data_IF_600155540155
#
_entry.id   IF_600155540155
#
_cell.length_a   1.000
_cell.length_b   1.000
_cell.length_c   1.000
_cell.angle_alpha   90.00
_cell.angle_beta   90.00
_cell.angle_gamma   90.00
#
_symmetry.space_group_name_H-M   'P 1'
#
loop_
_entity.id
_entity.type
_entity.pdbx_description
1 polymer ?
#
# COMPACT_ATOMS: atom_id res chain seq x y z
N UNK A 1 15.22 -22.47 -0.24
CA UNK A 1 15.29 -23.05 -1.48
C UNK A 1 17.08 -23.00 -1.91
N UNK A 2 17.27 -24.32 -1.84
CA UNK A 2 19.43 -24.68 -2.39
C UNK A 2 19.10 -23.66 -3.73
N UNK A 3 20.65 -23.28 -3.87
CA UNK A 3 21.00 -22.85 -5.38
C UNK A 3 20.95 -24.13 -5.90
N UNK A 4 21.43 -25.30 -5.20
CA UNK A 4 21.55 -26.89 -5.80
C UNK A 4 20.33 -27.40 -6.25
N UNK A 5 18.89 -26.99 -5.63
CA UNK A 5 18.03 -27.46 -6.09
C UNK A 5 17.32 -26.73 -7.37
N UNK A 6 17.66 -25.63 -7.70
CA UNK A 6 17.56 -24.88 -8.79
C UNK A 6 18.26 -25.18 -10.11
N UNK A 7 19.35 -25.89 -10.11
CA UNK A 7 20.02 -26.54 -10.65
C UNK A 7 19.26 -27.84 -11.22
N UNK A 8 19.16 -28.62 -10.28
CA UNK A 8 18.45 -29.46 -10.65
C UNK A 8 16.79 -30.06 -11.68
N UNK A 9 16.45 -28.75 -11.74
CA UNK A 9 15.49 -28.55 -12.74
C UNK A 9 15.06 -28.26 -14.06
N UNK A 10 14.03 -28.78 -14.50
CA UNK A 10 14.33 -28.34 -16.47
C UNK A 10 13.85 -26.89 -16.46
N UNK A 11 14.47 -26.46 -17.82
CA UNK A 11 13.53 -25.01 -18.10
C UNK A 11 12.14 -24.72 -17.85
N UNK A 12 11.58 -25.31 -18.35
CA UNK A 12 9.47 -25.44 -18.27
C UNK A 12 9.50 -25.29 -16.13
N UNK A 13 10.16 -26.43 -15.99
CA UNK A 13 10.10 -26.21 -14.07
C UNK A 13 10.58 -24.85 -13.82
N UNK A 14 11.48 -24.88 -14.18
CA UNK A 14 12.24 -23.34 -14.15
C UNK A 14 11.61 -22.15 -13.84
N UNK A 15 11.01 -22.02 -15.44
CA UNK A 15 9.89 -21.20 -15.47
C UNK A 15 8.16 -21.30 -14.61
N UNK A 16 8.29 -22.15 -14.44
CA UNK A 16 6.71 -21.96 -13.76
C UNK A 16 6.96 -22.02 -12.21
N UNK A 17 8.10 -22.32 -11.81
CA UNK A 17 8.54 -21.74 -10.31
C UNK A 17 8.46 -20.25 -10.79
N UNK A 18 9.29 -19.93 -11.05
CA UNK A 18 9.35 -18.42 -11.55
C UNK A 18 7.77 -17.67 -11.60
N UNK A 19 7.13 -18.63 -11.99
CA UNK A 19 5.33 -17.62 -12.68
C UNK A 19 4.73 -18.08 -11.10
N UNK A 20 5.32 -19.01 -10.32
CA UNK A 20 4.28 -19.19 -8.75
C UNK A 20 4.83 -17.99 -7.92
N UNK A 21 6.40 -18.26 -7.88
CA UNK A 21 6.74 -16.70 -7.24
C UNK A 21 6.33 -15.13 -7.63
N UNK A 22 6.34 -14.86 -8.83
CA UNK A 22 6.28 -14.04 -9.09
C UNK A 22 3.96 -13.78 -8.29
N UNK A 23 3.42 -14.41 -9.00
CA UNK A 23 2.19 -14.52 -7.88
C UNK A 23 2.01 -14.54 -6.68
N UNK A 24 2.85 -15.13 -5.95
CA UNK A 24 3.09 -15.18 -4.70
C UNK A 24 3.47 -13.81 -4.13
N UNK A 25 4.81 -13.37 -4.78
CA UNK A 25 4.95 -11.84 -4.53
C UNK A 25 3.94 -10.86 -5.01
N UNK A 26 3.38 -10.87 -5.80
CA UNK A 26 1.94 -10.29 -6.44
C UNK A 26 1.23 -10.08 -4.76
N UNK A 27 0.48 -11.03 -4.74
CA UNK A 27 -0.37 -11.23 -3.32
C UNK A 27 0.09 -10.89 -2.41
N UNK A 28 1.62 -11.07 -2.05
CA UNK A 28 2.24 -10.93 -0.54
C UNK A 28 2.10 -8.78 -0.43
N UNK A 29 2.34 -8.33 -1.56
CA UNK A 29 2.20 -6.72 -2.00
C UNK A 29 0.96 -6.26 -2.11
N UNK A 30 -0.05 -7.01 -1.93
CA UNK A 30 -1.15 -6.54 -1.95
C UNK A 30 -1.81 -6.76 -0.53
N UNK A 31 -1.20 -7.92 0.39
CA UNK A 31 -2.01 -7.82 1.59
C UNK A 31 -0.92 -7.10 2.52
N UNK A 32 0.10 -6.82 2.56
CA UNK A 32 0.91 -5.03 2.91
C UNK A 32 0.34 -4.59 2.52
N UNK A 33 -0.17 -3.95 1.60
CA UNK A 33 -0.69 -2.93 1.35
C UNK A 33 -2.25 -2.33 2.10
N UNK A 34 -3.28 -3.81 2.29
CA UNK A 34 -4.24 -4.01 3.20
C UNK A 34 -4.08 -3.82 4.42
N UNK A 35 -2.58 -4.70 5.01
CA UNK A 35 -2.28 -4.26 6.28
C UNK A 35 -1.66 -2.59 6.79
N UNK A 36 -1.51 -2.00 5.78
CA UNK A 36 -0.43 -1.07 5.63
C UNK A 36 -1.87 -0.10 6.23
N UNK A 37 -2.59 -0.05 5.25
CA UNK A 37 -4.13 0.62 5.63
C UNK A 37 -4.86 0.36 7.01
N UNK A 38 -5.19 -1.17 7.36
CA UNK A 38 -5.37 -1.79 8.60
C UNK A 38 -4.83 -1.21 10.08
N UNK A 39 -3.48 -0.85 9.33
CA UNK A 39 -2.47 -0.27 10.64
C UNK A 39 -2.92 1.20 10.78
N UNK A 40 -3.07 1.74 10.03
CA UNK A 40 -3.51 3.31 9.87
C UNK A 40 -5.01 3.42 10.52
N UNK A 41 -5.60 2.75 10.63
CA UNK A 41 -6.83 2.37 10.75
C UNK A 41 -6.93 2.49 12.16
N UNK A 42 -5.90 1.33 13.13
CA UNK A 42 -5.77 0.87 14.13
C UNK A 42 -5.29 2.24 15.33
N UNK A 43 -4.33 2.69 14.40
CA UNK A 43 -3.43 4.02 15.10
C UNK A 43 -4.24 5.22 14.80
N UNK A 44 -5.87 5.41 14.82
CA UNK A 44 -6.45 6.83 14.42
C UNK A 44 -6.05 7.42 15.65
N UNK A 45 -5.97 8.62 15.49
CA UNK A 45 -5.67 9.86 16.91
C UNK A 45 -6.98 9.28 17.86
N UNK A 46 -8.30 9.78 16.95
CA UNK A 46 -9.00 9.61 18.78
C UNK A 46 -9.23 7.92 19.35
N UNK A 47 -8.99 6.89 18.68
CA UNK A 47 -8.81 5.64 19.36
C UNK A 47 -8.05 6.19 20.82
N UNK A 48 -7.01 6.85 21.00
CA UNK A 48 -6.55 7.07 21.96
C UNK A 48 -7.09 8.37 23.02
N UNK A 49 -8.68 8.08 23.47
CA UNK A 49 -8.62 9.24 24.01
C UNK A 49 -7.85 9.73 25.39
N UNK A 50 -6.49 9.55 25.41
CA UNK A 50 -5.61 10.01 26.58
C UNK A 50 -5.43 11.87 26.38
N UNK A 51 -5.77 12.28 27.35
CA UNK A 51 -5.35 13.65 27.53
C UNK A 51 -4.07 14.07 26.80
N UNK A 52 -3.95 15.23 25.75
CA UNK A 52 -3.13 15.62 25.16
C UNK A 52 -2.48 16.31 26.47
N UNK A 53 -1.05 15.88 26.58
CA UNK A 53 -0.43 16.59 27.51
C UNK A 53 0.90 17.36 26.76
N UNK A 54 1.71 18.02 27.43
CA UNK A 54 2.82 18.45 26.26
C UNK A 54 4.05 16.90 26.51
N UNK A 55 4.49 16.71 25.24
CA UNK A 55 5.36 15.56 24.83
C UNK A 55 4.42 14.23 24.68
N UNK A 56 2.84 14.81 24.42
CA UNK A 56 2.27 13.43 23.34
C UNK A 56 2.85 13.22 22.19
N UNK A 57 1.96 11.67 21.95
CA UNK A 57 1.82 11.35 20.59
C UNK A 57 0.79 12.30 19.91
N UNK A 58 1.63 13.03 18.56
CA UNK A 58 0.97 13.81 17.80
C UNK A 58 -0.03 12.71 16.80
N UNK A 59 -0.94 13.02 16.15
CA UNK A 59 -1.77 13.10 14.92
C UNK A 59 -0.93 13.34 13.49
N UNK A 60 -0.71 13.14 12.66
CA UNK A 60 -0.21 13.49 11.25
C UNK A 60 -0.94 13.09 10.25
N UNK A 61 -1.04 13.78 9.40
CA UNK A 61 -1.42 13.17 7.65
C UNK A 61 -0.81 12.88 7.11
N UNK A 62 -0.81 11.49 6.86
CA UNK A 62 0.36 10.56 5.99
C UNK A 62 -0.35 10.93 4.18
N UNK A 63 -1.54 10.75 3.85
CA UNK A 63 -2.31 10.57 2.41
C UNK A 63 -2.42 12.16 2.36
N UNK A 64 -2.43 11.99 1.02
CA UNK A 64 -3.53 13.53 0.71
C UNK A 64 -4.50 13.58 0.88
N UNK A 65 -5.27 14.97 1.27
CA UNK A 65 -6.66 15.88 1.99
C UNK A 65 -7.58 14.56 1.40
N UNK A 66 -8.09 14.51 2.26
CA UNK A 66 -9.79 13.73 2.75
C UNK A 66 -8.88 12.31 3.63
N UNK A 67 -7.88 11.99 3.04
CA UNK A 67 -7.33 11.15 3.81
C UNK A 67 -7.35 10.78 5.41
N UNK A 68 -7.95 9.91 6.68
CA UNK A 68 -7.59 10.57 7.80
C UNK A 68 -6.00 10.39 8.32
N UNK A 69 -6.15 11.22 9.54
CA UNK A 69 -4.84 11.21 10.43
C UNK A 69 -4.72 10.00 11.42
N UNK A 70 -2.98 9.77 10.95
CA UNK A 70 -2.80 8.56 11.92
C UNK A 70 -1.57 9.10 13.25
N UNK A 71 -1.72 8.58 14.21
CA UNK A 71 -0.74 8.13 15.49
C UNK A 71 0.91 8.31 15.00
N UNK A 72 1.68 9.55 14.91
CA UNK A 72 2.88 9.81 14.50
C UNK A 72 3.92 8.72 14.58
N UNK A 73 3.74 7.70 15.38
CA UNK A 73 4.88 6.60 15.77
C UNK A 73 4.59 5.54 14.88
N UNK A 74 3.25 5.08 14.20
CA UNK A 74 2.72 4.38 13.81
C UNK A 74 3.56 3.87 12.52
N UNK A 75 4.42 4.75 11.47
CA UNK A 75 4.85 4.19 10.21
C UNK A 75 6.17 3.41 11.05
N UNK A 76 6.79 3.89 12.42
CA UNK A 76 7.65 3.66 13.03
C UNK A 76 7.63 1.86 13.34
N UNK A 77 6.44 1.63 14.03
CA UNK A 77 6.31 0.65 14.53
C UNK A 77 6.10 -0.41 13.18
N UNK A 78 4.79 -0.05 12.26
CA UNK A 78 5.14 -0.55 11.13
C UNK A 78 6.45 -1.44 9.93
N UNK A 79 7.28 -0.03 10.03
CA UNK A 79 8.40 -0.13 9.61
C UNK A 79 9.65 -1.46 9.77
N UNK A 80 10.00 -1.28 11.32
CA UNK A 80 10.21 -2.23 12.28
C UNK A 80 9.70 -3.33 11.60
N UNK A 81 8.60 -3.67 11.52
CA UNK A 81 8.13 -5.01 11.75
C UNK A 81 8.53 -5.81 9.92
N UNK A 82 8.11 -4.81 9.17
CA UNK A 82 8.33 -5.45 7.79
C UNK A 82 9.90 -5.31 7.24
N UNK A 83 10.41 -4.57 8.13
CA UNK A 83 12.34 -4.94 7.63
C UNK A 83 12.50 -3.68 6.68
N UNK A 84 11.31 -2.17 6.88
CA UNK A 84 11.65 -1.33 6.24
C UNK A 84 11.75 -0.33 7.12
N UNK A 85 12.67 1.07 6.14
CA UNK A 85 12.97 2.51 6.86
C UNK A 85 11.45 2.92 7.46
N UNK A 86 11.44 3.66 8.52
CA UNK A 86 9.97 4.49 8.86
C UNK A 86 9.90 5.16 7.93
N UNK A 87 10.49 6.14 6.59
CA UNK A 87 10.13 6.62 5.70
C UNK A 87 9.48 5.88 4.76
N UNK A 88 9.77 4.65 4.30
CA UNK A 88 8.92 3.98 3.35
C UNK A 88 7.89 3.29 3.78
N UNK A 89 7.87 2.89 5.74
CA UNK A 89 6.81 2.60 5.96
C UNK A 89 5.50 3.59 6.10
N UNK A 90 5.61 4.89 6.30
CA UNK A 90 4.77 6.10 5.82
C UNK A 90 4.20 6.16 4.45
N UNK A 91 4.92 5.78 3.18
CA UNK A 91 4.75 6.19 2.61
C UNK A 91 3.94 4.63 1.94
N UNK A 92 4.02 4.13 2.20
CA UNK A 92 3.23 2.48 2.30
C UNK A 92 1.84 2.96 3.00
N UNK A 93 1.68 3.58 3.77
CA UNK A 93 0.51 4.10 4.87
C UNK A 93 -0.40 4.93 3.90
N UNK A 94 0.68 6.45 3.53
CA UNK A 94 0.40 7.21 3.11
C UNK A 94 -0.57 6.54 1.85
N UNK A 95 0.40 5.36 1.32
CA UNK A 95 -0.48 5.07 -0.62
C UNK A 95 -1.35 4.62 -0.33
N UNK A 96 -1.90 3.43 0.71
CA UNK A 96 -3.12 2.64 0.77
C UNK A 96 -4.37 3.85 1.65
N UNK A 97 -4.38 4.66 2.96
CA UNK A 97 -4.95 5.72 2.96
C UNK A 97 -5.88 6.55 1.52
N UNK A 98 -4.39 6.64 0.83
CA UNK A 98 -5.08 7.40 -0.56
C UNK A 98 -5.90 6.91 -1.65
N UNK A 99 -5.30 4.99 -1.88
CA UNK A 99 -6.28 4.47 -2.65
C UNK A 99 -7.74 4.07 -1.89
N UNK A 100 -7.66 4.35 -1.02
CA UNK A 100 -8.80 3.84 0.02
C UNK A 100 -10.12 4.92 0.14
N UNK A 101 -9.55 5.99 0.51
CA UNK A 101 -10.09 7.32 0.88
C UNK A 101 -10.39 8.21 -0.36
N UNK A 102 -9.23 8.22 -1.43
CA UNK A 102 -9.66 9.20 -2.91
C UNK A 102 -9.76 8.19 -4.36
N UNK A 103 -9.14 6.87 -4.28
CA UNK A 103 -9.07 6.27 -5.44
C UNK A 103 -9.50 4.98 -5.49
N UNK A 104 -11.24 4.65 -4.28
CA UNK A 104 -12.01 3.69 -4.64
C UNK A 104 -11.76 2.73 -5.59
N UNK A 105 -12.25 2.80 -7.07
CA UNK A 105 -12.10 2.14 -7.82
C UNK A 105 -10.90 1.12 -8.09
N UNK A 106 -9.61 1.90 -8.11
CA UNK A 106 -8.09 1.47 -8.37
C UNK A 106 -8.07 0.35 -6.87
N UNK A 107 -8.41 0.54 -5.70
CA UNK A 107 -8.29 0.22 -4.65
C UNK A 107 -9.19 -0.96 -4.72
N UNK A 108 -10.50 -0.97 -5.17
CA UNK A 108 -11.49 -2.50 -5.55
C UNK A 108 -10.80 -3.20 -6.20
N UNK A 109 -9.97 -2.36 -7.24
CA UNK A 109 -8.93 -3.64 -8.43
C UNK A 109 -7.90 -4.14 -8.11
N UNK A 110 -7.10 -3.42 -6.90
CA UNK A 110 -5.79 -3.68 -6.48
C UNK A 110 -6.35 -5.53 -5.56
N UNK A 111 -7.53 -5.04 -4.75
CA UNK A 111 -7.92 -6.18 -4.16
C UNK A 111 -8.75 -7.56 -5.03
N UNK A 112 -9.15 -7.15 -6.16
CA UNK A 112 -9.57 -7.99 -6.66
C UNK A 112 -8.39 -8.71 -7.63
N UNK A 113 -7.22 -8.71 -7.65
CA UNK A 113 -5.70 -8.97 -8.38
C UNK A 113 -5.93 -8.44 -9.79
N UNK A 114 -6.56 -7.60 -10.10
CA UNK A 114 -6.97 -6.88 -11.27
C UNK A 114 -6.23 -5.98 -11.83
N UNK A 115 -5.42 -5.26 -10.59
CA UNK A 115 -4.04 -4.43 -10.68
C UNK A 115 -3.32 -4.57 -9.78
N UNK A 116 -1.76 -4.08 -9.93
CA UNK A 116 -0.48 -4.49 -9.63
C UNK A 116 -0.26 -3.17 -8.26
N UNK A 117 -0.07 -3.53 -7.12
CA UNK A 117 -0.30 -2.79 -6.17
C UNK A 117 1.05 -1.94 -6.03
N UNK A 118 1.88 -2.35 -6.88
CA UNK A 118 3.09 -0.99 -7.26
C UNK A 118 2.29 0.03 -8.24
N UNK A 119 2.05 -0.21 -9.65
CA UNK A 119 0.93 0.64 -10.47
C UNK A 119 -0.07 1.47 -9.38
N UNK A 120 -0.87 1.14 -8.61
CA UNK A 120 -1.99 1.75 -7.60
C UNK A 120 -0.96 2.42 -6.88
N UNK A 121 -0.31 2.39 -6.20
CA UNK A 121 0.82 3.02 -5.19
C UNK A 121 1.29 4.33 -5.95
N UNK A 122 1.57 4.05 -7.27
CA UNK A 122 2.03 4.88 -8.12
C UNK A 122 1.04 6.25 -8.30
N UNK A 123 0.13 5.75 -8.64
CA UNK A 123 -0.94 6.70 -9.26
C UNK A 123 -1.45 7.22 -7.76
N UNK A 124 -1.39 6.73 -6.49
CA UNK A 124 -1.94 7.46 -5.31
C UNK A 124 -0.78 8.79 -4.93
N UNK A 125 0.45 8.19 -5.38
CA UNK A 125 1.64 9.38 -4.94
C UNK A 125 1.93 10.50 -6.43
N UNK A 126 1.04 10.24 -7.56
CA UNK A 126 1.22 11.23 -8.49
C UNK A 126 -0.28 12.19 -8.12
N UNK A 127 -1.46 11.24 -7.31
CA UNK A 127 -2.62 11.98 -7.36
C UNK A 127 -2.52 12.47 -5.54
N UNK A 128 -1.44 12.77 -5.06
CA UNK A 128 -1.53 13.38 -3.52
C UNK A 128 -2.12 14.70 -3.31
N UNK A 129 -1.48 15.58 -4.40
CA UNK A 129 -1.95 17.11 -3.89
C UNK A 129 -2.60 17.33 -4.76
N UNK A 130 -4.09 16.40 -5.62
CA UNK A 130 -5.12 16.94 -5.78
C UNK A 130 -5.91 17.04 -4.83
N UNK A 131 -7.05 17.57 -5.39
CA UNK A 131 -8.00 17.99 -4.16
C UNK A 131 -8.83 16.16 -4.76
N UNK A 132 -9.94 16.27 -3.54
CA UNK A 132 -10.64 15.01 -3.50
C UNK A 132 -11.21 14.78 -5.12
N UNK A 133 -12.01 15.54 -5.45
CA UNK A 133 -12.69 15.62 -6.99
C UNK A 133 -11.55 15.17 -7.77
N UNK A 134 -10.72 16.20 -8.00
CA UNK A 134 -9.50 15.30 -9.09
C UNK A 134 -9.14 14.23 -8.95
N UNK A 135 -9.00 13.76 -7.67
CA UNK A 135 -8.44 12.09 -7.56
C UNK A 135 -9.63 11.62 -7.87
N UNK A 136 -10.93 11.76 -7.62
CA UNK A 136 -11.57 11.01 -8.09
C UNK A 136 -12.29 10.88 -9.47
N UNK A 137 -11.88 11.87 -10.20
CA UNK A 137 -11.57 12.10 -12.00
C UNK A 137 -10.71 11.43 -12.33
N UNK A 138 -9.29 11.35 -11.72
CA UNK A 138 -8.33 10.45 -12.17
C UNK A 138 -8.73 8.81 -11.99
N UNK A 139 -9.46 8.27 -10.75
CA UNK A 139 -9.75 7.03 -10.21
C UNK A 139 -10.29 6.46 -11.64
N UNK A 140 -11.46 6.92 -11.78
CA UNK A 140 -12.43 6.63 -12.98
C UNK A 140 -11.85 6.62 -14.26
N UNK A 141 -10.83 7.46 -14.48
CA UNK A 141 -9.83 7.03 -16.11
C UNK A 141 -9.02 6.43 -15.84
N UNK A 142 -8.31 5.90 -14.90
CA UNK A 142 -7.15 5.15 -14.83
C UNK A 142 -7.29 3.66 -14.54
N UNK A 143 -8.54 3.23 -13.77
CA UNK A 143 -9.24 2.51 -13.10
C UNK A 143 -9.68 1.68 -14.72
N UNK A 144 -10.30 2.29 -15.88
CA UNK A 144 -10.65 1.72 -16.87
C UNK A 144 -9.14 0.84 -17.69
N UNK A 145 -8.28 1.69 -17.71
CA UNK A 145 -7.28 1.83 -18.48
C UNK A 145 -5.92 0.40 -17.57
N UNK A 146 -6.07 0.41 -16.63
CA UNK A 146 -5.20 -0.04 -15.52
C UNK A 146 -5.27 -1.83 -15.45
N UNK A 147 -5.11 -2.32 -16.60
CA UNK A 147 -5.33 -4.01 -16.89
C UNK A 147 -4.09 -4.82 -16.58
N UNK A 148 -3.02 -4.09 -15.06
CA UNK A 148 -1.82 -4.98 -14.96
C UNK A 148 -1.04 -5.07 -15.50
N UNK A 149 -0.71 -4.70 -16.87
CA UNK A 149 -0.07 -5.16 -17.78
C UNK A 149 1.24 -3.86 -17.84
N UNK A 150 0.70 -3.13 -17.30
CA UNK A 150 1.75 -1.31 -17.27
C UNK A 150 2.68 -1.57 -16.19
N UNK A 151 3.75 -1.82 -15.97
CA UNK A 151 4.80 -1.70 -15.49
C UNK A 151 4.71 -0.18 -13.98
#
# INVERSE_FOLDING_TARGET
MSPDTLADLSEDELLDLAGDRAEEARRAETDLLHLAYQWAVVNHPDRRREKQIPGAERATSYGGVGSPEVAEFAAASLGARIGRTTWAARALMADALDLHHRLPLLWSRVQAGEVRASYARHVATKTRDLTPAEAICVDGRVAESADGRLP
#
